data_IF_768765422111
#
_entry.id   IF_768765422111
#
_cell.length_a   1.000
_cell.length_b   1.000
_cell.length_c   1.000
_cell.angle_alpha   90.00
_cell.angle_beta   90.00
_cell.angle_gamma   90.00
#
_symmetry.space_group_name_H-M   'P 1'
#
loop_
_entity.id
_entity.type
_entity.pdbx_description
1 polymer ?
#
# COMPACT_ATOMS: atom_id res chain seq x y z
N UNK A 1 -11.07 6.54 14.81
CA UNK A 1 -10.59 5.19 13.57
C UNK A 1 -12.13 5.55 12.68
N UNK A 2 -12.12 5.30 11.00
CA UNK A 2 -12.82 5.09 10.67
C UNK A 2 -13.21 3.37 10.34
N UNK A 3 -15.17 3.23 9.63
CA UNK A 3 -15.32 2.20 9.78
C UNK A 3 -14.46 1.21 9.16
N UNK A 4 -14.24 1.84 8.24
CA UNK A 4 -12.74 0.54 7.52
C UNK A 4 -11.84 0.57 7.81
N UNK A 5 -11.33 1.34 8.72
CA UNK A 5 -10.01 0.77 9.73
C UNK A 5 -10.41 -0.23 10.58
N UNK A 6 -11.80 -0.40 11.33
CA UNK A 6 -12.27 -1.10 11.82
C UNK A 6 -12.40 -2.22 11.38
N UNK A 7 -12.74 -2.33 9.93
CA UNK A 7 -13.29 -3.81 9.36
C UNK A 7 -11.78 -4.07 8.96
N UNK A 8 -10.59 -3.59 8.45
CA UNK A 8 -9.53 -3.82 8.18
C UNK A 8 -8.89 -4.52 9.37
N UNK A 9 -8.87 -4.08 10.91
CA UNK A 9 -8.13 -4.68 11.84
C UNK A 9 -9.11 -5.85 12.37
N UNK A 10 -10.16 -6.74 11.52
CA UNK A 10 -10.69 -7.56 11.79
C UNK A 10 -9.97 -8.48 10.52
N UNK A 11 -10.18 -8.24 9.35
CA UNK A 11 -9.80 -8.53 7.80
C UNK A 11 -8.51 -7.77 7.58
N UNK A 12 -7.43 -8.44 7.98
CA UNK A 12 -6.45 -7.38 7.86
C UNK A 12 -5.69 -7.92 6.54
N UNK A 13 -6.13 -8.72 5.46
CA UNK A 13 -5.58 -8.86 3.79
C UNK A 13 -6.43 -7.51 3.40
N UNK A 14 -5.49 -7.57 2.39
CA UNK A 14 -5.52 -6.21 1.28
C UNK A 14 -5.34 -7.17 -0.06
N UNK A 15 -6.46 -6.99 -1.02
CA UNK A 15 -6.45 -7.31 -2.46
C UNK A 15 -7.04 -6.39 -3.43
N UNK A 16 -6.04 -6.32 -4.80
CA UNK A 16 -6.54 -5.77 -5.70
C UNK A 16 -6.59 -6.40 -7.02
N UNK A 17 -6.54 -7.74 -6.89
CA UNK A 17 -6.17 -8.56 -7.80
C UNK A 17 -6.88 -9.97 -7.53
N UNK A 18 -8.19 -9.89 -8.07
CA UNK A 18 -8.92 -11.15 -7.95
C UNK A 18 -8.43 -12.52 -8.39
N UNK A 19 -7.22 -12.75 -8.97
CA UNK A 19 -5.94 -13.71 -8.78
C UNK A 19 -6.03 -14.43 -7.90
N UNK A 20 -5.41 -13.64 -6.53
CA UNK A 20 -5.11 -13.70 -5.68
C UNK A 20 -5.66 -13.23 -4.57
N UNK A 21 -7.10 -13.47 -4.72
CA UNK A 21 -7.85 -13.45 -2.95
C UNK A 21 -7.55 -14.80 -2.13
N UNK A 22 -7.07 -13.95 -1.18
CA UNK A 22 -6.94 -15.02 -0.17
C UNK A 22 -8.46 -14.46 0.75
N UNK A 23 -8.94 -16.08 1.41
CA UNK A 23 -9.76 -15.74 2.23
C UNK A 23 -9.81 -15.24 3.52
N UNK A 24 -10.98 -14.13 3.59
CA UNK A 24 -11.09 -13.27 4.59
C UNK A 24 -10.63 -12.00 4.64
N UNK A 25 -10.45 -11.72 3.11
CA UNK A 25 -9.43 -10.09 2.47
C UNK A 25 -10.33 -8.91 2.14
N UNK A 26 -10.59 -7.80 2.67
CA UNK A 26 -10.98 -6.31 1.87
C UNK A 26 -10.49 -6.51 0.04
N UNK A 27 -11.18 -6.83 -0.68
CA UNK A 27 -11.18 -6.52 -2.01
C UNK A 27 -11.34 -4.77 -2.39
N UNK A 28 -10.06 -4.14 -2.95
CA UNK A 28 -10.41 -2.70 -3.12
C UNK A 28 -11.03 -2.60 -4.64
N UNK A 29 -11.19 -2.76 -5.20
CA UNK A 29 -11.77 -2.31 -6.76
C UNK A 29 -10.94 -1.48 -7.52
N UNK A 30 -10.29 -1.48 -7.42
CA UNK A 30 -9.38 -0.18 -8.40
C UNK A 30 -9.93 0.29 -10.04
N UNK A 31 -9.63 1.48 -10.26
CA UNK A 31 -10.04 1.89 -11.40
C UNK A 31 -8.55 2.06 -11.88
N UNK A 32 -7.98 1.96 -13.38
CA UNK A 32 -7.38 2.04 -14.21
C UNK A 32 -7.45 2.82 -15.62
N UNK A 33 -6.82 3.56 -16.09
CA UNK A 33 -7.01 4.24 -17.62
C UNK A 33 -8.06 3.10 -18.51
N UNK A 34 -7.52 1.95 -18.23
CA UNK A 34 -7.98 0.57 -19.14
C UNK A 34 -8.49 -0.79 -18.40
N UNK A 35 -8.94 -0.59 -17.76
CA UNK A 35 -9.02 -1.13 -15.99
C UNK A 35 -10.22 -0.60 -15.49
N UNK A 36 -11.52 -1.37 -14.76
CA UNK A 36 -12.04 -1.21 -14.14
C UNK A 36 -12.80 -2.33 -12.87
N UNK A 37 -11.90 -2.29 -11.68
CA UNK A 37 -12.14 -3.51 -10.60
C UNK A 37 -13.47 -3.65 -10.59
N UNK A 38 -14.52 -2.93 -10.53
CA UNK A 38 -15.81 -2.74 -9.75
C UNK A 38 -16.40 -4.21 -11.04
N UNK A 39 -15.81 -4.63 -12.12
CA UNK A 39 -16.31 -5.65 -12.94
C UNK A 39 -16.28 -6.83 -12.03
N UNK A 40 -15.44 -6.91 -10.84
CA UNK A 40 -14.96 -7.74 -10.67
C UNK A 40 -15.01 -8.00 -8.71
N UNK A 41 -16.05 -7.55 -8.17
CA UNK A 41 -16.48 -7.18 -6.96
C UNK A 41 -17.47 -8.28 -6.86
N UNK A 42 -18.15 -9.16 -7.39
CA UNK A 42 -18.51 -10.20 -7.40
C UNK A 42 -18.00 -11.34 -7.04
N UNK A 43 -17.27 -11.52 -8.18
CA UNK A 43 -16.15 -12.56 -8.37
C UNK A 43 -15.01 -13.04 -7.51
N UNK A 44 -14.85 -11.27 -6.47
CA UNK A 44 -13.38 -11.61 -5.56
C UNK A 44 -14.39 -11.68 -4.33
N UNK A 45 -15.69 -11.70 -4.00
CA UNK A 45 -17.08 -11.93 -2.84
C UNK A 45 -17.00 -13.78 -2.99
N UNK A 46 -17.13 -14.15 -4.35
CA UNK A 46 -17.05 -15.41 -4.69
C UNK A 46 -15.86 -15.94 -4.18
N UNK A 47 -14.90 -15.72 -4.51
CA UNK A 47 -13.61 -16.49 -4.22
C UNK A 47 -13.16 -16.19 -2.35
N UNK A 48 -14.05 -15.46 -1.90
CA UNK A 48 -14.01 -15.29 -0.54
C UNK A 48 -13.77 -14.02 0.23
N UNK A 49 -13.18 -13.14 -0.70
CA UNK A 49 -12.92 -11.66 0.27
C UNK A 49 -14.23 -11.82 1.09
N UNK A 50 -14.23 -11.14 2.64
CA UNK A 50 -15.09 -10.70 3.08
C UNK A 50 -15.82 -9.56 2.94
N UNK A 51 -14.96 -8.84 2.31
CA UNK A 51 -15.76 -7.36 1.87
C UNK A 51 -15.01 -6.95 0.50
N UNK A 52 -15.55 -5.94 0.24
CA UNK A 52 -15.51 -5.01 -0.90
C UNK A 52 -15.41 -3.66 -0.89
N UNK A 53 -14.43 -2.77 -1.30
CA UNK A 53 -14.89 -1.22 -1.35
C UNK A 53 -14.85 -0.80 -3.35
N UNK A 54 -15.67 -0.43 -3.27
CA UNK A 54 -16.14 0.02 -4.64
C UNK A 54 -16.53 0.97 -5.05
N UNK A 55 -16.24 1.79 -5.67
CA UNK A 55 -16.88 3.32 -6.07
C UNK A 55 -18.12 2.93 -7.24
N UNK A 56 -19.11 2.00 -7.35
CA UNK A 56 -20.24 1.98 -8.32
C UNK A 56 -21.11 1.55 -6.68
N UNK A 57 -22.03 2.89 -6.44
CA UNK A 57 -22.91 3.25 -5.34
C UNK A 57 -24.50 1.89 -5.99
N UNK A 58 -24.57 1.68 -7.04
CA UNK A 58 -25.28 0.70 -7.27
C UNK A 58 -25.08 -0.95 -6.43
N UNK A 59 -23.68 -1.29 -6.81
CA UNK A 59 -23.54 -2.59 -6.70
C UNK A 59 -23.35 -2.57 -4.52
N UNK A 60 -22.77 -1.53 -4.03
CA UNK A 60 -22.76 -1.22 -2.65
C UNK A 60 -24.18 -1.05 -2.18
N UNK A 61 -25.35 -0.84 -3.02
CA UNK A 61 -26.89 -0.85 -2.17
C UNK A 61 -27.27 -2.33 -2.44
N UNK A 62 -26.72 -2.83 -3.47
CA UNK A 62 -27.08 -4.24 -3.51
C UNK A 62 -26.40 -5.99 -2.63
N UNK A 63 -25.59 -5.44 -2.03
CA UNK A 63 -24.88 -6.16 -0.95
C UNK A 63 -23.91 -5.45 0.24
N UNK A 64 -24.63 -5.92 1.53
CA UNK A 64 -24.09 -5.01 2.62
C UNK A 64 -22.34 -5.69 2.75
N UNK A 65 -21.75 -6.05 1.93
CA UNK A 65 -20.19 -6.95 2.20
C UNK A 65 -19.47 -5.77 1.18
N UNK A 66 -20.23 -4.76 0.23
CA UNK A 66 -19.57 -3.94 -0.52
C UNK A 66 -19.59 -2.64 0.38
N UNK A 67 -18.55 -1.62 0.60
CA UNK A 67 -18.50 -0.43 1.20
C UNK A 67 -18.23 0.54 0.17
N UNK A 68 -19.00 1.22 0.04
CA UNK A 68 -19.47 2.89 -1.02
C UNK A 68 -17.97 3.46 -0.76
N UNK A 69 -16.92 3.40 -1.47
CA UNK A 69 -16.01 4.78 -1.42
C UNK A 69 -16.10 5.46 -2.75
N UNK A 70 -16.40 6.91 -2.70
CA UNK A 70 -16.26 8.11 -3.86
C UNK A 70 -15.58 7.82 -5.11
N UNK A 71 -14.17 7.65 -4.45
CA UNK A 71 -12.68 6.95 -4.79
C UNK A 71 -12.06 5.88 -3.84
N UNK A 72 -12.32 4.91 -5.19
CA UNK A 72 -11.41 3.47 -4.29
C UNK A 72 -9.96 3.62 -3.91
N UNK A 73 -9.42 4.34 -4.59
CA UNK A 73 -8.38 4.76 -4.71
C UNK A 73 -7.44 5.58 -3.86
N UNK A 74 -8.09 6.56 -3.37
CA UNK A 74 -8.30 7.49 -2.45
C UNK A 74 -8.48 6.67 -1.03
N UNK A 75 -9.52 5.85 -0.90
CA UNK A 75 -10.01 4.82 0.14
C UNK A 75 -9.18 4.45 0.53
N UNK A 76 -8.06 3.03 -0.29
CA UNK A 76 -6.90 2.84 -0.25
C UNK A 76 -5.54 3.38 0.47
N UNK A 77 -5.73 4.39 -0.01
CA UNK A 77 -4.78 5.60 0.58
C UNK A 77 -4.72 6.75 1.94
N UNK A 78 -5.89 6.23 2.16
CA UNK A 78 -6.65 6.61 3.98
C UNK A 78 -6.32 5.90 5.04
N UNK A 79 -6.65 4.75 4.19
CA UNK A 79 -6.75 3.56 5.45
C UNK A 79 -5.33 3.84 5.15
N UNK A 80 -4.54 2.93 4.79
CA UNK A 80 -2.80 2.79 4.85
C UNK A 80 -2.34 4.29 5.71
N UNK A 81 -2.44 5.27 5.28
CA UNK A 81 -2.36 6.16 6.29
C UNK A 81 -2.92 5.68 7.93
N UNK A 82 -3.89 5.93 7.92
CA UNK A 82 -4.69 5.70 9.53
C UNK A 82 -3.68 4.90 9.74
N UNK A 83 -3.29 3.79 8.98
CA UNK A 83 -2.87 2.23 9.61
C UNK A 83 -1.15 2.95 9.93
N UNK A 84 -0.95 3.70 9.27
CA UNK A 84 0.27 4.13 9.29
C UNK A 84 0.36 5.14 10.39
N UNK A 85 -0.32 5.49 11.20
CA UNK A 85 -0.51 6.41 12.64
C UNK A 85 -0.49 5.52 13.38
N UNK A 86 -1.68 5.00 13.41
CA UNK A 86 -2.17 3.79 14.57
C UNK A 86 -0.59 2.72 14.90
N UNK A 87 -0.18 2.49 14.07
CA UNK A 87 1.20 1.69 13.98
C UNK A 87 1.97 2.89 15.37
N UNK A 88 2.34 3.63 15.00
CA UNK A 88 3.62 4.77 15.37
C UNK A 88 4.99 4.54 15.02
N UNK A 89 5.25 3.37 14.21
CA UNK A 89 6.34 2.82 14.34
C UNK A 89 7.52 3.87 13.34
N UNK A 90 8.36 3.96 13.28
CA UNK A 90 9.98 4.73 12.49
C UNK A 90 9.52 4.24 11.32
N UNK A 91 9.62 5.05 10.17
CA UNK A 91 9.32 4.69 8.84
C UNK A 91 10.39 5.49 8.01
N UNK A 92 11.31 4.50 6.66
CA UNK A 92 12.51 5.18 6.33
C UNK A 92 11.83 5.05 4.76
N UNK A 93 11.67 6.28 4.13
CA UNK A 93 11.17 6.05 3.09
C UNK A 93 12.43 6.21 1.93
N UNK A 94 12.76 5.45 0.71
CA UNK A 94 13.74 5.48 -0.07
C UNK A 94 13.66 5.57 -0.96
N UNK A 95 13.80 7.12 -2.04
CA UNK A 95 13.69 7.31 -3.25
C UNK A 95 15.00 7.18 -4.33
N UNK A 96 14.61 8.06 -5.29
CA UNK A 96 15.58 8.06 -6.32
C UNK A 96 15.91 7.75 -7.72
N UNK A 97 16.69 7.81 -8.30
CA UNK A 97 16.83 7.67 -9.68
C UNK A 97 17.45 6.19 -10.32
N UNK A 98 18.22 5.95 -9.46
CA UNK A 98 18.86 4.15 -9.61
C UNK A 98 19.21 3.96 -8.25
N UNK A 99 19.57 2.40 -8.08
CA UNK A 99 19.64 1.68 -6.42
C UNK A 99 18.66 1.55 -6.30
N UNK A 100 17.24 2.13 -5.93
CA UNK A 100 16.54 2.35 -4.53
C UNK A 100 16.52 0.77 -4.00
N UNK A 101 15.98 -0.35 -4.62
CA UNK A 101 15.61 -1.77 -4.13
C UNK A 101 17.13 -1.87 -3.48
N UNK A 102 17.90 -2.19 -4.18
CA UNK A 102 19.40 -2.28 -3.53
C UNK A 102 19.88 -1.60 -2.33
N UNK A 103 19.40 -0.32 -2.38
CA UNK A 103 19.37 0.26 -0.72
C UNK A 103 19.11 -0.40 0.17
N UNK A 104 17.61 -0.22 -0.32
CA UNK A 104 16.41 -1.09 0.54
C UNK A 104 16.47 -2.26 0.86
N UNK A 105 17.18 -3.40 0.19
CA UNK A 105 17.32 -4.74 0.15
C UNK A 105 18.48 -4.51 1.52
N UNK A 106 19.69 -3.71 1.46
CA UNK A 106 20.82 -3.58 2.43
C UNK A 106 19.93 -3.02 3.44
N UNK A 107 19.59 -1.79 3.48
CA UNK A 107 19.11 -0.98 4.92
C UNK A 107 18.32 -2.05 5.79
N UNK A 108 17.37 -3.12 4.82
CA UNK A 108 16.32 -3.31 6.15
C UNK A 108 16.96 -4.84 6.26
N UNK A 109 18.58 -5.18 5.42
CA UNK A 109 19.18 -6.51 6.26
C UNK A 109 19.77 -5.76 7.82
N UNK A 110 20.27 -4.56 7.74
CA UNK A 110 21.17 -3.87 8.87
C UNK A 110 20.24 -3.79 9.75
N UNK A 111 18.91 -3.27 9.75
CA UNK A 111 18.03 -2.97 10.69
C UNK A 111 17.54 -4.32 11.21
N UNK A 112 17.08 -5.37 10.37
CA UNK A 112 16.78 -6.72 10.76
C UNK A 112 17.80 -7.10 11.66
N UNK A 113 19.00 -6.78 11.86
CA UNK A 113 19.71 -7.56 13.27
C UNK A 113 18.93 -7.25 14.68
N UNK A 114 18.80 -6.16 14.02
CA UNK A 114 18.08 -5.30 15.66
C UNK A 114 16.44 -4.98 16.11
N UNK A 115 15.87 -4.79 14.42
CA UNK A 115 14.28 -5.05 14.70
C UNK A 115 13.67 -5.87 13.73
N UNK A 116 12.20 -6.32 14.14
CA UNK A 116 11.49 -6.36 13.11
C UNK A 116 11.43 -5.61 11.77
N UNK A 117 11.79 -5.66 10.70
CA UNK A 117 11.51 -4.86 9.91
C UNK A 117 11.02 -5.28 8.51
N UNK A 118 9.70 -4.21 8.40
CA UNK A 118 9.10 -4.61 7.40
C UNK A 118 9.27 -3.73 6.04
N UNK A 119 9.50 -4.38 4.76
CA UNK A 119 10.08 -3.26 3.88
C UNK A 119 9.47 -3.85 2.70
N UNK A 120 8.97 -2.86 1.72
CA UNK A 120 8.82 -3.26 0.57
C UNK A 120 9.01 -3.96 -0.18
N UNK A 121 8.23 -4.83 -1.18
CA UNK A 121 7.81 -6.25 -1.44
C UNK A 121 8.11 -5.65 -3.14
N UNK A 122 9.55 -6.49 -3.80
CA UNK A 122 8.69 -6.69 -5.31
C UNK A 122 8.47 -4.85 -5.70
N UNK A 123 7.78 -4.14 -6.38
CA UNK A 123 7.76 -3.35 -7.24
C UNK A 123 6.36 -2.14 -6.27
N UNK A 124 5.97 -2.77 -5.26
CA UNK A 124 5.00 -1.97 -4.50
C UNK A 124 5.63 -1.03 -3.88
N UNK A 125 6.06 0.48 -4.92
CA UNK A 125 6.66 1.45 -4.77
C UNK A 125 6.10 2.76 -5.29
N UNK A 126 4.76 2.41 -5.73
CA UNK A 126 4.17 3.37 -6.40
C UNK A 126 2.66 4.32 -5.50
N UNK A 127 2.06 5.22 -6.19
CA UNK A 127 0.72 5.20 -5.34
C UNK A 127 -0.54 3.97 -4.91
N UNK A 128 -0.21 2.91 -5.36
CA UNK A 128 -0.61 2.05 -4.99
C UNK A 128 -0.40 0.89 -3.96
N UNK A 129 0.92 0.41 -4.79
CA UNK A 129 2.18 0.05 -4.01
C UNK A 129 2.72 0.03 -2.67
N UNK A 130 2.73 1.44 -2.34
CA UNK A 130 3.22 2.21 -1.03
C UNK A 130 1.75 1.79 0.41
N UNK A 131 0.58 2.09 -0.24
CA UNK A 131 -0.35 2.04 0.40
C UNK A 131 -0.37 0.73 1.04
N UNK A 132 -0.29 -0.77 -0.05
CA UNK A 132 -0.21 -1.97 0.44
C UNK A 132 1.37 -2.14 1.42
N UNK A 133 1.98 -1.47 0.84
CA UNK A 133 3.67 -2.24 2.12
C UNK A 133 2.49 -1.27 3.05
N UNK A 134 2.35 -0.58 3.63
CA UNK A 134 1.84 0.25 4.93
C UNK A 134 0.92 -1.12 5.67
N UNK A 135 0.27 -1.27 4.74
CA UNK A 135 -1.39 -2.37 5.33
C UNK A 135 -0.78 -3.48 5.39
N UNK A 136 0.61 -3.87 5.47
CA UNK A 136 1.38 -5.41 5.19
C UNK A 136 2.02 -5.15 6.77
N UNK A 137 2.18 -3.66 6.97
CA UNK A 137 2.62 -3.86 8.48
C UNK A 137 2.04 -4.25 9.16
N UNK A 138 2.34 -4.81 10.65
CA UNK A 138 1.65 -5.80 11.46
C UNK A 138 2.19 -4.69 12.80
N UNK A 139 1.57 -5.33 14.10
CA UNK A 139 1.94 -4.85 15.20
C UNK A 139 3.23 -4.91 16.07
N UNK A 140 3.54 -6.24 15.21
CA UNK A 140 5.04 -6.99 15.67
C UNK A 140 6.16 -6.35 14.46
N UNK A 141 5.70 -5.37 13.72
CA UNK A 141 6.57 -4.31 13.21
C UNK A 141 7.21 -3.52 14.07
N UNK A 142 8.42 -3.38 14.35
CA UNK A 142 9.28 -2.26 14.69
C UNK A 142 9.88 -1.25 13.89
N UNK A 143 10.32 -1.51 12.20
CA UNK A 143 10.42 -0.37 11.57
C UNK A 143 9.97 -0.81 10.03
N UNK A 144 9.75 0.28 9.92
CA UNK A 144 9.42 0.73 8.22
C UNK A 144 10.54 0.48 7.04
N UNK A 145 10.62 0.15 6.21
CA UNK A 145 11.50 0.67 4.65
C UNK A 145 11.09 0.35 3.83
N UNK A 146 10.29 1.84 3.22
CA UNK A 146 9.24 1.92 2.14
C UNK A 146 10.10 2.74 0.83
N UNK A 147 9.95 1.62 0.02
CA UNK A 147 10.91 2.13 -1.62
C UNK A 147 9.43 3.27 -1.85
N UNK A 148 10.27 4.57 -2.88
CA UNK A 148 9.16 5.54 -3.35
C UNK A 148 9.82 5.33 -4.78
N UNK A 149 9.03 5.12 -5.69
CA UNK A 149 9.31 5.18 -7.03
C UNK A 149 7.86 6.27 -7.74
N UNK A 150 8.85 7.39 -8.44
CA UNK A 150 8.36 8.15 -9.03
C UNK A 150 8.50 8.59 -10.70
N UNK A 151 7.36 8.68 -11.43
CA UNK A 151 7.16 8.99 -12.93
C UNK A 151 7.04 10.08 -13.05
N UNK A 152 6.81 10.61 -12.56
CA UNK A 152 5.62 12.33 -12.60
C UNK A 152 6.14 13.46 -11.50
N UNK A 153 6.53 14.77 -11.83
CA UNK A 153 6.58 15.77 -10.64
C UNK A 153 5.10 15.19 -9.76
N UNK A 154 5.41 15.23 -8.53
CA UNK A 154 4.37 15.54 -7.38
C UNK A 154 3.85 14.05 -7.09
N UNK A 155 4.41 13.52 -7.67
CA UNK A 155 4.45 11.70 -7.44
C UNK A 155 4.81 11.43 -5.89
N UNK A 156 6.01 12.12 -5.98
CA UNK A 156 6.84 11.54 -4.26
C UNK A 156 6.19 12.38 -3.30
N UNK A 157 5.46 13.50 -3.35
CA UNK A 157 4.95 14.51 -2.30
C UNK A 157 3.61 13.54 -1.75
N UNK A 158 2.93 12.93 -3.03
CA UNK A 158 1.94 12.22 -2.63
C UNK A 158 2.02 10.95 -1.58
N UNK A 159 3.21 9.72 -2.18
CA UNK A 159 3.59 8.93 -1.63
C UNK A 159 4.28 9.15 -0.52
N UNK A 160 4.67 10.54 0.11
CA UNK A 160 5.31 10.65 1.21
C UNK A 160 3.86 11.50 2.03
N UNK A 161 2.88 11.84 1.73
CA UNK A 161 1.69 11.94 2.08
C UNK A 161 0.93 11.37 3.20
N UNK A 162 1.25 9.90 2.66
CA UNK A 162 0.61 8.76 2.56
C UNK A 162 1.63 7.92 3.87
N UNK A 163 2.50 7.58 3.54
CA UNK A 163 3.44 7.20 4.07
C UNK A 163 4.09 7.65 5.28
N UNK A 164 3.97 8.79 5.41
CA UNK A 164 4.32 9.83 6.91
C UNK A 164 5.51 9.43 6.97
N UNK A 165 6.56 9.83 6.23
CA UNK A 165 7.82 9.02 6.67
C UNK A 165 8.72 9.52 7.63
N UNK A 166 9.44 9.01 8.74
CA UNK A 166 10.06 9.79 9.77
C UNK A 166 11.59 10.26 9.07
N UNK A 167 12.19 9.41 8.01
CA UNK A 167 13.06 9.60 7.56
C UNK A 167 13.30 9.08 5.81
N UNK A 168 13.75 9.97 5.41
CA UNK A 168 13.91 10.23 3.95
C UNK A 168 15.36 9.86 3.13
N UNK A 169 15.81 9.22 2.34
CA UNK A 169 16.66 9.05 1.96
C UNK A 169 16.45 9.40 0.30
N UNK A 170 17.75 9.22 -0.52
CA UNK A 170 17.90 9.29 -1.69
C UNK A 170 18.87 8.70 -2.51
N UNK A 171 18.77 7.78 -3.35
CA UNK A 171 19.50 6.35 -3.67
C UNK A 171 19.88 7.19 -5.22
N UNK A 172 20.75 7.72 -5.25
CA UNK A 172 21.11 8.28 -6.48
C UNK A 172 23.05 7.28 -7.29
N UNK A 173 22.95 7.01 -8.15
CA UNK A 173 23.60 6.89 -8.95
C UNK A 173 24.21 7.73 -9.81
N UNK A 174 25.98 8.44 -9.35
CA UNK A 174 25.92 9.33 -10.98
C UNK A 174 27.05 8.13 -11.06
N UNK A 175 27.22 8.00 -12.41
CA UNK A 175 28.49 6.92 -13.17
C UNK A 175 29.81 7.72 -12.74
N UNK A 176 30.99 7.47 -12.48
CA UNK A 176 32.43 8.06 -12.39
C UNK A 176 32.57 8.30 -13.57
N UNK A 177 32.41 10.27 -13.48
CA UNK A 177 33.67 10.86 -14.61
C UNK A 177 34.84 10.43 -14.68
N UNK A 178 34.72 9.54 -16.04
CA UNK A 178 35.91 9.16 -16.25
C UNK A 178 37.12 10.53 -16.77
N UNK A 179 38.52 10.46 -16.36
CA UNK A 179 39.36 11.12 -16.12
C UNK A 179 39.70 11.66 -17.30
#
# INVERSE_FOLDING_TARGET
MSELYDLFLKHPRISTDTRKIEPDSIFFALRGANFDGNRFVAEALEKGAAFAVSDDAGAAAADERILYAGDTLQALQELAREHRRALGIPILAISGSSGKTTTKDLVSRVLGERFAVCATRGNLNNHIGVPLTLLSMTRDTEFGVVEMGASACGELALLASVAEPNYVTSATWSAPTAP
#
